data_IF_733837417614
#
_entry.id   IF_733837417614
#
_cell.length_a   1.000
_cell.length_b   1.000
_cell.length_c   1.000
_cell.angle_alpha   90.00
_cell.angle_beta   90.00
_cell.angle_gamma   90.00
#
_symmetry.space_group_name_H-M   'P 1'
#
loop_
_entity.id
_entity.type
_entity.pdbx_description
1 polymer ?
#
# COMPACT_ATOMS: atom_id res chain seq x y z
N UNK A 1 -14.64 -16.11 33.64
CA UNK A 1 -13.94 -15.14 33.68
C UNK A 1 -13.74 -14.59 32.42
N UNK A 2 -14.39 -13.48 31.91
CA UNK A 2 -15.00 -12.80 30.85
C UNK A 2 -13.98 -12.11 30.00
N UNK A 3 -13.59 -12.49 29.33
CA UNK A 3 -13.09 -12.36 28.26
C UNK A 3 -13.40 -10.42 27.31
N UNK A 4 -13.16 -9.78 28.07
CA UNK A 4 -13.37 -8.36 27.90
C UNK A 4 -12.46 -8.11 26.52
N UNK A 5 -12.67 -8.10 25.34
CA UNK A 5 -12.32 -7.90 24.14
C UNK A 5 -12.68 -6.32 24.10
N UNK A 6 -12.34 -5.30 24.62
CA UNK A 6 -12.72 -3.66 24.32
C UNK A 6 -12.38 -3.73 22.97
N UNK A 7 -13.85 -3.81 22.11
CA UNK A 7 -13.93 -3.43 20.84
C UNK A 7 -14.42 -2.21 20.59
N UNK A 8 -12.99 -1.60 21.02
CA UNK A 8 -12.79 -0.26 20.91
C UNK A 8 -13.31 -0.10 19.29
N UNK A 9 -14.31 0.06 18.75
CA UNK A 9 -14.33 0.53 17.22
C UNK A 9 -13.77 1.91 17.11
N UNK A 10 -13.01 1.97 15.77
CA UNK A 10 -12.04 2.96 15.80
C UNK A 10 -13.19 4.20 15.27
N UNK A 11 -12.87 5.48 15.61
CA UNK A 11 -13.37 6.52 15.22
C UNK A 11 -13.43 6.81 13.72
N UNK A 12 -14.70 7.49 12.81
CA UNK A 12 -14.63 7.62 11.85
C UNK A 12 -13.61 8.40 11.26
N UNK A 13 -13.07 9.62 11.67
CA UNK A 13 -11.48 10.47 11.76
C UNK A 13 -10.49 9.70 11.40
N UNK A 14 -10.39 8.45 12.54
CA UNK A 14 -9.06 7.46 12.72
C UNK A 14 -8.73 6.40 11.13
N UNK A 15 -9.96 6.44 11.25
CA UNK A 15 -10.34 5.02 9.82
C UNK A 15 -9.93 6.38 8.79
N UNK A 16 -10.40 7.38 8.73
CA UNK A 16 -10.17 8.16 7.52
C UNK A 16 -8.74 9.24 7.13
N UNK A 17 -8.28 9.15 8.41
CA UNK A 17 -6.38 9.53 8.70
C UNK A 17 -5.85 8.46 7.95
N UNK A 18 -5.86 7.01 8.46
CA UNK A 18 -5.80 5.72 8.41
C UNK A 18 -5.55 5.71 7.08
N UNK A 19 -6.52 5.74 6.28
CA UNK A 19 -6.57 5.47 5.17
C UNK A 19 -5.30 6.65 3.95
N UNK A 20 -6.02 7.51 4.54
CA UNK A 20 -5.58 8.85 3.62
C UNK A 20 -3.76 8.52 3.65
N UNK A 21 -3.39 8.26 5.02
CA UNK A 21 -2.08 7.83 5.14
C UNK A 21 -1.55 6.47 4.70
N UNK A 22 -2.49 5.60 4.13
CA UNK A 22 -2.19 4.59 3.57
C UNK A 22 -2.08 4.91 1.74
N UNK A 23 -2.55 5.65 1.64
CA UNK A 23 -2.84 5.60 0.14
C UNK A 23 -1.49 6.92 -0.17
N UNK A 24 -1.27 7.77 1.10
CA UNK A 24 -0.20 8.61 0.47
C UNK A 24 1.20 7.73 0.52
N UNK A 25 2.30 7.64 -0.20
CA UNK A 25 3.36 6.72 -0.26
C UNK A 25 4.15 7.48 -1.21
N UNK A 26 5.34 6.77 -1.55
CA UNK A 26 6.04 7.81 -2.44
C UNK A 26 5.88 7.84 -3.62
N UNK A 27 4.78 7.12 -4.48
CA UNK A 27 4.31 7.22 -5.70
C UNK A 27 4.07 9.29 -5.73
N UNK A 28 3.25 9.56 -4.77
CA UNK A 28 2.74 11.19 -4.80
C UNK A 28 4.11 12.07 -4.85
N UNK A 29 5.22 11.49 -5.29
CA UNK A 29 6.60 12.48 -5.13
C UNK A 29 7.07 12.16 -6.43
N UNK A 30 7.51 10.64 -6.37
CA UNK A 30 8.14 10.30 -7.83
C UNK A 30 7.12 10.15 -9.32
N UNK A 31 6.16 9.59 -8.81
CA UNK A 31 5.13 9.77 -10.14
C UNK A 31 4.94 11.06 -11.29
N UNK A 32 4.58 12.46 -10.73
CA UNK A 32 4.30 13.72 -11.00
C UNK A 32 5.79 14.34 -12.19
N UNK A 33 6.70 13.72 -11.53
CA UNK A 33 7.70 13.97 -12.52
C UNK A 33 7.88 12.92 -13.72
N UNK A 34 7.54 12.15 -13.35
CA UNK A 34 7.94 10.69 -14.49
C UNK A 34 6.96 10.80 -15.58
N UNK A 35 5.90 11.21 -14.90
CA UNK A 35 4.29 11.60 -16.18
C UNK A 35 4.78 13.01 -16.29
N UNK A 36 4.99 13.74 -16.01
CA UNK A 36 5.16 15.38 -16.55
C UNK A 36 6.24 15.10 -17.70
N UNK A 37 7.44 14.22 -17.25
CA UNK A 37 8.37 14.12 -18.82
C UNK A 37 8.47 13.23 -20.16
N UNK A 38 6.97 12.15 -19.47
CA UNK A 38 6.63 11.63 -20.88
C UNK A 38 5.50 11.90 -21.65
N UNK A 39 4.64 12.52 -21.14
CA UNK A 39 3.13 13.78 -21.77
C UNK A 39 3.03 15.20 -21.36
N UNK A 40 4.15 15.88 -20.58
CA UNK A 40 3.98 17.22 -20.70
C UNK A 40 2.82 17.93 -20.06
N UNK A 41 2.23 18.64 -20.95
CA UNK A 41 1.07 19.36 -20.21
C UNK A 41 -0.53 18.98 -19.81
N UNK A 42 -0.38 17.45 -20.51
CA UNK A 42 -1.33 16.48 -20.83
C UNK A 42 -1.40 15.78 -19.11
N UNK A 43 -0.14 15.62 -18.57
CA UNK A 43 -0.05 15.38 -17.15
C UNK A 43 -1.26 15.32 -16.36
N UNK A 44 -1.87 16.62 -16.12
CA UNK A 44 -3.14 16.66 -15.09
C UNK A 44 -4.43 15.71 -15.77
N UNK A 45 -4.69 16.13 -16.78
CA UNK A 45 -5.96 15.27 -17.46
C UNK A 45 -5.82 13.73 -17.53
N UNK A 46 -4.48 13.34 -17.28
CA UNK A 46 -4.10 11.76 -17.21
C UNK A 46 -4.35 11.22 -15.24
N UNK A 47 -3.68 11.83 -14.68
CA UNK A 47 -4.33 12.32 -13.02
C UNK A 47 -6.07 12.37 -13.25
N UNK A 48 -6.71 13.01 -13.52
CA UNK A 48 -8.10 13.30 -13.98
C UNK A 48 -8.57 11.86 -14.45
N UNK A 49 -8.19 11.57 -15.25
CA UNK A 49 -8.60 10.35 -15.31
C UNK A 49 -8.31 9.04 -15.17
N UNK A 50 -7.13 8.72 -14.15
CA UNK A 50 -6.46 7.94 -13.08
C UNK A 50 -7.94 8.27 -12.05
N UNK A 51 -8.29 9.33 -11.48
CA UNK A 51 -8.36 9.37 -10.18
C UNK A 51 -9.92 9.19 -10.61
N UNK A 52 -10.94 9.66 -11.87
CA UNK A 52 -12.00 8.95 -11.78
C UNK A 52 -11.95 7.85 -12.25
N UNK A 53 -11.06 6.86 -12.47
CA UNK A 53 -10.97 5.26 -12.49
C UNK A 53 -11.24 4.62 -11.35
N UNK A 54 -9.97 5.56 -10.04
CA UNK A 54 -9.73 5.00 -8.88
C UNK A 54 -11.21 5.31 -8.16
N UNK A 55 -12.17 6.35 -8.35
CA UNK A 55 -13.54 6.49 -7.55
C UNK A 55 -14.46 5.48 -7.69
N UNK A 56 -14.57 4.86 -9.09
CA UNK A 56 -15.25 3.53 -9.64
C UNK A 56 -14.87 2.28 -8.54
N UNK A 57 -13.72 2.44 -8.75
CA UNK A 57 -13.22 0.85 -7.78
C UNK A 57 -13.57 1.53 -6.38
N UNK A 58 -13.47 2.48 -5.64
CA UNK A 58 -13.39 2.86 -4.26
C UNK A 58 -14.82 2.69 -4.12
N UNK A 59 -16.17 2.89 -5.04
CA UNK A 59 -17.09 2.83 -4.94
C UNK A 59 -17.74 1.33 -4.90
N UNK A 60 -17.18 0.36 -5.48
CA UNK A 60 -17.14 -0.54 -6.06
C UNK A 60 -16.72 -1.80 -4.64
N UNK A 61 -15.73 -1.21 -3.89
CA UNK A 61 -15.53 -1.97 -3.08
C UNK A 61 -16.05 -1.43 -1.99
N UNK A 62 -16.52 -0.25 -1.59
CA UNK A 62 -17.63 0.63 -0.92
C UNK A 62 -18.99 -0.38 -0.63
N UNK A 63 -19.67 -0.60 -2.13
CA UNK A 63 -20.79 -1.33 -1.76
C UNK A 63 -20.38 -3.08 -1.60
N UNK A 64 -19.55 -3.49 -1.99
CA UNK A 64 -19.21 -4.71 -1.34
C UNK A 64 -18.76 -5.11 -0.08
N UNK A 65 -18.09 -4.27 0.77
CA UNK A 65 -18.23 -4.36 2.37
C UNK A 65 -19.63 -3.78 2.70
N UNK A 66 -20.30 -3.84 2.43
CA UNK A 66 -21.79 -3.92 3.34
C UNK A 66 -22.16 -5.37 3.20
N UNK A 67 -21.75 -5.80 2.47
CA UNK A 67 -21.93 -7.78 2.47
C UNK A 67 -21.21 -7.94 3.02
N UNK A 68 -19.78 -8.06 2.89
CA UNK A 68 -18.87 -9.20 3.36
C UNK A 68 -18.11 -8.28 4.00
N UNK A 69 -18.26 -8.85 5.23
CA UNK A 69 -17.60 -7.84 6.78
C UNK A 69 -16.29 -9.12 7.12
N UNK A 70 -15.24 -8.88 6.29
CA UNK A 70 -14.45 -10.07 6.62
C UNK A 70 -12.94 -9.06 6.13
N UNK A 71 -11.96 -10.02 6.71
CA UNK A 71 -10.61 -9.54 6.80
C UNK A 71 -9.88 -9.97 5.08
N UNK A 72 -9.39 -9.29 4.56
CA UNK A 72 -8.95 -9.63 3.01
C UNK A 72 -9.95 -9.20 1.57
N UNK A 73 -10.16 -7.94 2.04
CA UNK A 73 -11.32 -7.36 1.31
C UNK A 73 -11.52 -8.17 0.09
N UNK A 74 -10.47 -7.56 -1.07
CA UNK A 74 -10.33 -8.07 -2.63
C UNK A 74 -10.54 -9.34 -2.33
N UNK A 75 -9.84 -10.46 -1.65
CA UNK A 75 -9.96 -11.69 -1.82
C UNK A 75 -11.59 -12.47 -1.15
N UNK A 76 -12.04 -11.90 0.16
CA UNK A 76 -13.12 -12.16 1.01
C UNK A 76 -14.38 -11.11 -0.35
N UNK A 77 -14.33 -10.71 -0.99
CA UNK A 77 -15.22 -10.01 -1.86
C UNK A 77 -15.67 -11.01 -3.34
N UNK A 78 -14.04 -11.21 -3.84
CA UNK A 78 -13.91 -12.15 -4.87
C UNK A 78 -14.62 -13.71 -4.97
N UNK A 79 -14.07 -13.92 -3.62
CA UNK A 79 -14.57 -15.28 -2.64
C UNK A 79 -16.17 -15.45 -2.84
N UNK A 80 -16.83 -14.26 -1.69
CA UNK A 80 -18.67 -14.41 -1.71
C UNK A 80 -19.17 -14.44 -2.96
N UNK A 81 -18.56 -13.40 -4.01
CA UNK A 81 -19.40 -13.45 -5.43
C UNK A 81 -19.28 -14.89 -6.81
N UNK A 82 -17.95 -15.16 -6.39
CA UNK A 82 -17.54 -15.81 -7.54
C UNK A 82 -16.94 -17.27 -7.05
N UNK A 83 -16.91 -17.77 -5.69
CA UNK A 83 -16.60 -19.08 -5.16
C UNK A 83 -14.76 -18.90 -4.99
N UNK A 84 -14.60 -20.27 -4.16
CA UNK A 84 -13.31 -20.52 -3.63
C UNK A 84 -12.19 -20.22 -4.83
N UNK A 85 -12.24 -20.68 -5.61
CA UNK A 85 -11.44 -20.89 -6.86
C UNK A 85 -10.99 -19.38 -7.25
N UNK A 86 -12.23 -18.97 -7.71
CA UNK A 86 -11.46 -17.12 -7.83
C UNK A 86 -11.14 -16.17 -7.32
N UNK A 87 -11.53 -16.50 -5.66
CA UNK A 87 -11.26 -15.90 -4.85
C UNK A 87 -10.13 -16.24 -4.02
N UNK A 88 -9.30 -17.52 -4.62
CA UNK A 88 -7.96 -17.78 -4.12
C UNK A 88 -6.72 -17.55 -5.47
N UNK A 89 -7.39 -17.45 -5.91
CA UNK A 89 -6.66 -16.20 -7.40
C UNK A 89 -6.35 -15.15 -7.45
N UNK A 90 -7.64 -14.46 -6.84
CA UNK A 90 -7.53 -13.07 -6.44
C UNK A 90 -6.83 -12.86 -4.98
N UNK A 91 -6.89 -13.46 -4.36
CA UNK A 91 -5.70 -13.74 -3.01
C UNK A 91 -4.19 -13.97 -3.82
N UNK A 92 -4.18 -14.23 -4.20
CA UNK A 92 -2.29 -14.68 -5.11
C UNK A 92 -1.74 -13.56 -5.52
N UNK A 93 -2.81 -13.29 -6.34
CA UNK A 93 -2.39 -12.24 -7.36
C UNK A 93 -2.41 -10.83 -6.70
N UNK A 94 -3.37 -10.42 -5.21
CA UNK A 94 -3.42 -9.87 -4.71
C UNK A 94 -1.79 -9.80 -3.88
N UNK A 95 -1.05 -10.79 -3.33
CA UNK A 95 -0.19 -10.98 -2.73
C UNK A 95 1.42 -10.70 -3.25
N UNK A 96 1.37 -11.31 -4.63
CA UNK A 96 2.19 -10.82 -5.27
C UNK A 96 2.04 -9.23 -6.05
N UNK A 97 1.16 -8.70 -6.37
CA UNK A 97 0.99 -7.25 -6.62
C UNK A 97 1.42 -6.19 -5.61
N UNK A 98 0.98 -6.76 -4.26
CA UNK A 98 1.42 -5.81 -3.53
C UNK A 98 2.81 -6.27 -2.40
N UNK A 99 3.36 -7.11 -2.76
CA UNK A 99 4.90 -7.31 -2.86
C UNK A 99 6.12 -6.72 -3.87
N UNK A 100 5.63 -6.48 -4.89
CA UNK A 100 6.07 -6.04 -6.13
C UNK A 100 5.98 -4.33 -5.75
N UNK A 101 4.90 -4.07 -5.08
CA UNK A 101 4.80 -2.44 -5.01
C UNK A 101 5.35 -1.80 -3.68
N UNK A 102 5.59 -2.94 -2.24
CA UNK A 102 6.45 -3.00 -1.36
C UNK A 102 7.78 -2.76 -1.54
N UNK A 103 8.36 -3.36 -2.64
CA UNK A 103 9.59 -3.29 -3.58
C UNK A 103 9.73 -2.24 -4.10
N UNK A 104 8.88 -1.38 -4.70
CA UNK A 104 8.99 -0.41 -5.25
C UNK A 104 9.25 0.91 -4.49
N UNK A 105 8.28 0.96 -3.48
CA UNK A 105 7.95 1.97 -2.38
C UNK A 105 9.52 2.21 -1.46
N UNK A 106 10.19 0.68 -1.01
CA UNK A 106 11.05 1.07 -0.41
C UNK A 106 12.47 1.20 -1.06
N UNK A 107 12.46 0.79 -2.31
CA UNK A 107 14.14 1.29 -3.57
C UNK A 107 13.38 2.58 -3.14
N UNK A 108 12.40 3.16 -3.22
CA UNK A 108 12.01 4.68 -3.53
C UNK A 108 12.57 5.33 -2.52
N UNK A 109 12.84 5.02 -0.99
CA UNK A 109 12.92 5.72 0.10
C UNK A 109 14.31 5.51 0.40
N UNK A 110 15.09 4.23 -0.30
CA UNK A 110 16.14 4.21 0.39
C UNK A 110 17.21 4.94 -0.71
N UNK A 111 16.76 5.49 -1.93
CA UNK A 111 17.22 6.23 -3.33
C UNK A 111 17.56 7.86 -2.71
N UNK A 112 15.96 8.13 -2.29
CA UNK A 112 16.40 9.19 -1.25
C UNK A 112 16.79 9.42 -0.68
N UNK A 113 16.83 8.64 0.54
CA UNK A 113 17.66 9.10 1.63
C UNK A 113 19.01 9.26 1.26
N UNK A 114 19.64 8.36 0.30
CA UNK A 114 21.02 8.54 -0.23
C UNK A 114 21.04 9.61 -0.85
N UNK A 115 20.52 9.93 -1.98
CA UNK A 115 20.34 11.18 -2.52
C UNK A 115 20.28 12.70 -1.31
N UNK A 116 19.45 12.64 -0.11
CA UNK A 116 19.58 13.59 0.93
C UNK A 116 21.37 13.28 1.24
N UNK A 117 21.96 12.15 1.66
CA UNK A 117 22.93 12.20 2.08
C UNK A 117 24.18 12.34 1.28
N UNK A 118 23.89 12.74 0.01
CA UNK A 118 25.03 13.35 -1.32
C UNK A 118 25.60 12.01 -1.02
N UNK A 119 25.23 10.88 -1.27
CA UNK A 119 25.65 9.38 -2.00
C UNK A 119 24.84 9.05 -3.18
N UNK A 120 25.77 8.60 -3.95
CA UNK A 120 25.01 8.30 -5.72
C UNK A 120 23.88 7.15 -5.33
N UNK A 121 22.71 7.68 -5.74
CA UNK A 121 21.45 7.08 -5.82
C UNK A 121 21.37 5.65 -7.24
N UNK A 122 22.59 5.96 -7.97
CA UNK A 122 22.12 4.78 -9.45
C UNK A 122 22.86 4.32 -8.94
N UNK A 123 23.89 3.97 -7.94
CA UNK A 123 24.99 2.51 -7.70
C UNK A 123 23.92 1.72 -7.49
N UNK A 124 24.01 0.62 -8.20
CA UNK A 124 22.52 -0.52 -8.49
C UNK A 124 22.92 -1.10 -6.50
N UNK A 125 24.53 -1.32 -6.32
CA UNK A 125 24.51 -2.07 -5.18
C UNK A 125 24.57 -1.70 -4.19
N UNK A 126 25.27 -0.22 -3.57
CA UNK A 126 24.33 1.11 -2.63
C UNK A 126 22.90 0.84 -2.16
N UNK A 127 22.29 0.81 -3.35
CA UNK A 127 20.89 0.91 -3.12
C UNK A 127 20.54 -0.22 -3.14
N UNK A 128 21.04 -1.29 -3.01
CA UNK A 128 20.61 -2.85 -2.39
C UNK A 128 20.74 -3.33 -1.27
N UNK A 129 22.07 -3.07 -0.91
CA UNK A 129 22.49 -2.77 0.83
C UNK A 129 21.46 -1.81 1.58
N UNK A 130 21.15 -0.58 0.84
CA UNK A 130 20.39 -0.01 1.58
C UNK A 130 19.15 -0.06 1.86
N UNK A 131 18.52 -1.28 0.62
CA UNK A 131 17.19 -1.69 0.75
C UNK A 131 16.72 -3.15 1.37
N UNK A 132 18.33 -3.71 1.59
CA UNK A 132 18.44 -4.56 2.58
C UNK A 132 18.51 -4.33 4.14
N UNK A 133 19.06 -3.16 4.09
CA UNK A 133 19.07 -2.49 5.38
C UNK A 133 17.84 -2.03 6.14
N UNK A 134 17.16 -1.58 5.24
CA UNK A 134 15.62 -0.83 5.62
C UNK A 134 15.07 -1.65 5.85
N UNK A 135 14.88 -3.11 4.87
CA UNK A 135 13.91 -4.08 4.93
C UNK A 135 14.29 -5.34 6.55
N UNK A 136 15.71 -5.26 6.84
CA UNK A 136 16.02 -5.99 8.15
C UNK A 136 15.44 -4.64 9.54
N UNK A 137 15.63 -3.60 9.59
CA UNK A 137 15.46 -2.80 10.31
C UNK A 137 13.89 -3.00 10.54
N UNK A 138 13.34 -2.70 9.53
CA UNK A 138 11.53 -3.04 9.52
C UNK A 138 11.00 -3.92 9.97
N UNK A 139 11.58 -5.49 9.38
CA UNK A 139 11.60 -6.83 10.18
C UNK A 139 11.69 -6.53 12.18
N UNK A 140 12.88 -5.89 12.22
CA UNK A 140 13.06 -6.04 13.83
C UNK A 140 12.04 -4.65 14.53
N UNK A 141 12.02 -3.98 14.08
CA UNK A 141 10.82 -2.92 14.76
C UNK A 141 9.59 -3.79 14.52
N UNK A 142 9.19 -4.86 13.33
CA UNK A 142 8.19 -4.94 13.45
C UNK A 142 7.95 -6.72 14.64
N UNK A 143 8.70 -7.08 14.43
CA UNK A 143 9.18 -8.06 15.78
C UNK A 143 9.34 -7.58 17.05
N UNK A 144 9.84 -6.27 17.43
CA UNK A 144 9.42 -5.74 18.88
C UNK A 144 8.19 -5.44 18.92
N UNK A 145 7.36 -5.18 18.17
CA UNK A 145 6.47 -4.53 17.94
C UNK A 145 4.92 -5.20 18.37
N UNK A 146 5.12 -6.22 17.73
CA UNK A 146 4.09 -7.27 17.65
C UNK A 146 4.24 -7.85 19.52
N UNK A 147 5.84 -7.77 20.22
CA UNK A 147 5.25 -8.47 21.49
C UNK A 147 5.24 -7.34 22.53
N UNK A 148 5.18 -5.86 22.17
CA UNK A 148 4.72 -4.84 22.76
C UNK A 148 3.28 -5.11 23.11
N UNK A 149 2.41 -5.59 22.41
CA UNK A 149 1.08 -5.58 21.86
C UNK A 149 0.44 -6.58 22.28
N UNK A 150 1.35 -8.10 22.84
CA UNK A 150 0.93 -8.76 23.23
C UNK A 150 0.87 -9.38 24.91
#
# INVERSE_FOLDING_TARGET
>A
MGNNQNNEKMKFWSIVLLTINGIIGTGIFLSPGAVAKLVGDKAAMIYLAAAAFAAVLAVSFAAASKYVVKSGAAYAYSKAAFGDEVGSYVGITRVVSASIAWGVLATGVVKTALSIFGKDSSDMKTVTIGFITLMVVLLIINLIGTKLLT
#
